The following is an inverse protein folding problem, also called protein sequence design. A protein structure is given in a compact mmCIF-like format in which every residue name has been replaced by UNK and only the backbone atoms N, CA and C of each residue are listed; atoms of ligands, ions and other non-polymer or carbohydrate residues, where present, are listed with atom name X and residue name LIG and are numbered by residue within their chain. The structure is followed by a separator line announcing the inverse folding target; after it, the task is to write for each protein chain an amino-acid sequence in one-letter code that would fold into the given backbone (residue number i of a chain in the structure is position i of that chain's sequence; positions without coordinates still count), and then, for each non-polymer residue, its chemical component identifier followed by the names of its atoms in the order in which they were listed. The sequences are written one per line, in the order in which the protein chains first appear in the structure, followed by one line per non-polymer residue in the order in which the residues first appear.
data_IF_687984772858
#
_entry.id   IF_687984772858
#
_cell.length_a   1.000
_cell.length_b   1.000
_cell.length_c   1.000
_cell.angle_alpha   90.00
_cell.angle_beta   90.00
_cell.angle_gamma   90.00
#
_symmetry.space_group_name_H-M   'P 1'
#
loop_
_entity.id
_entity.type
_entity.pdbx_description
1 polymer ?
#
# COMPACT_ATOMS: atom_id res chain seq x y z
N UNK A 1 -10.37 6.11 -23.39
CA UNK A 1 -10.07 6.60 -21.69
C UNK A 1 -9.89 7.65 -21.59
N UNK A 2 -10.52 8.29 -21.13
CA UNK A 2 -9.69 9.92 -20.46
C UNK A 2 -8.47 10.29 -19.90
N UNK A 3 -7.91 10.99 -20.36
CA UNK A 3 -6.34 11.33 -19.57
C UNK A 3 -6.47 12.35 -17.78
N UNK A 4 -7.88 13.03 -18.40
CA UNK A 4 -8.38 13.43 -16.96
C UNK A 4 -8.64 12.17 -16.03
N UNK A 5 -9.37 11.28 -16.51
CA UNK A 5 -9.99 9.74 -15.64
C UNK A 5 -8.33 9.67 -14.58
N UNK A 6 -7.03 9.27 -15.63
CA UNK A 6 -5.96 8.66 -15.13
C UNK A 6 -5.39 9.32 -14.37
N UNK A 7 -5.53 10.59 -14.26
CA UNK A 7 -4.73 12.15 -13.35
C UNK A 7 -5.49 11.74 -11.81
N UNK A 8 -6.78 11.83 -12.09
CA UNK A 8 -7.76 12.09 -10.74
C UNK A 8 -7.21 9.87 -10.33
N UNK A 9 -7.19 8.82 -10.75
CA UNK A 9 -6.81 7.73 -10.14
C UNK A 9 -5.75 7.76 -9.55
N UNK A 10 -4.69 8.61 -10.33
CA UNK A 10 -2.98 8.72 -9.84
C UNK A 10 -3.19 9.48 -8.74
N UNK A 11 -3.96 10.59 -8.18
CA UNK A 11 -4.21 11.30 -6.91
C UNK A 11 -4.02 10.41 -6.12
N UNK A 12 -5.70 9.94 -6.43
CA UNK A 12 -6.14 8.85 -5.18
C UNK A 12 -5.47 7.89 -4.96
N UNK A 13 -4.25 7.48 -5.94
CA UNK A 13 -3.52 6.44 -5.45
C UNK A 13 -2.49 6.58 -5.05
N UNK A 14 -1.64 8.07 -5.05
CA UNK A 14 -0.72 8.78 -4.23
C UNK A 14 -0.92 8.60 -2.93
N UNK A 15 -2.40 9.56 -3.01
CA UNK A 15 -2.74 9.65 -1.71
C UNK A 15 -2.96 8.39 -0.19
N UNK A 16 -2.97 7.49 -1.24
CA UNK A 16 -3.47 6.27 -0.07
C UNK A 16 -2.14 5.78 0.41
N UNK A 17 -0.57 6.83 -0.30
CA UNK A 17 0.61 5.53 -0.08
C UNK A 17 1.17 5.24 1.67
N UNK A 18 1.06 6.97 2.45
CA UNK A 18 1.29 5.95 3.72
C UNK A 18 0.37 5.90 4.20
N UNK A 19 -0.85 5.29 4.23
CA UNK A 19 -2.16 4.19 4.55
C UNK A 19 -2.21 3.44 4.34
N UNK A 20 -1.24 2.88 3.16
CA UNK A 20 -0.80 1.40 2.83
C UNK A 20 0.39 1.15 3.47
N UNK A 21 1.23 1.80 3.55
CA UNK A 21 2.32 1.68 4.72
C UNK A 21 1.82 1.57 6.23
N UNK A 22 0.98 2.22 6.67
CA UNK A 22 0.76 2.14 7.82
C UNK A 22 -0.29 0.63 7.94
N UNK A 23 -1.06 0.31 6.99
CA UNK A 23 -2.05 -1.21 6.87
C UNK A 23 -1.00 -2.42 6.92
N UNK A 24 0.35 -1.97 6.08
CA UNK A 24 1.37 -2.98 6.29
C UNK A 24 2.26 -3.12 7.50
N UNK A 25 2.46 -2.06 8.35
CA UNK A 25 2.84 -2.17 9.56
C UNK A 25 2.18 -3.08 10.94
N UNK A 26 0.54 -2.68 10.62
CA UNK A 26 -0.55 -3.39 10.84
C UNK A 26 -1.10 -4.28 11.29
N UNK A 27 -0.80 -5.12 9.83
CA UNK A 27 -0.98 -6.21 9.46
C UNK A 27 0.46 -7.60 9.74
N UNK A 28 1.19 -6.76 9.63
CA UNK A 28 2.41 -7.75 10.32
C UNK A 28 2.31 -7.47 11.87
N UNK A 29 2.33 -6.65 12.16
CA UNK A 29 1.78 -7.35 14.11
C UNK A 29 0.89 -7.95 13.90
N UNK A 30 -0.44 -8.06 13.46
CA UNK A 30 -1.45 -8.60 13.70
C UNK A 30 -0.71 -10.54 13.13
N UNK A 31 0.20 -10.70 12.23
CA UNK A 31 0.44 -12.17 11.58
C UNK A 31 1.50 -12.50 13.00
N UNK A 32 2.50 -11.56 13.32
CA UNK A 32 3.10 -11.94 13.98
C UNK A 32 2.62 -12.81 15.78
N UNK A 33 1.48 -12.27 15.92
CA UNK A 33 0.59 -12.08 17.19
C UNK A 33 -0.11 -13.81 16.69
N UNK A 34 -0.51 -13.83 15.46
CA UNK A 34 -1.29 -14.93 14.97
C UNK A 34 -0.18 -16.49 14.81
N UNK A 35 0.95 -15.85 14.43
CA UNK A 35 2.30 -17.14 14.56
C UNK A 35 2.76 -17.26 16.01
N UNK A 36 2.38 -16.58 16.48
CA UNK A 36 3.01 -16.81 18.30
C UNK A 36 1.94 -17.59 18.85
N UNK A 37 0.76 -17.34 18.68
CA UNK A 37 -0.89 -18.41 18.98
C UNK A 37 -1.07 -19.85 18.15
N UNK A 38 -0.01 -20.07 17.39
CA UNK A 38 -0.31 -21.13 16.59
C UNK A 38 1.05 -22.11 17.84
N UNK A 39 0.32 -22.87 18.59
CA UNK A 39 0.68 -24.25 19.23
C UNK A 39 2.11 -24.82 17.93
N UNK A 40 2.99 -24.29 18.58
CA UNK A 40 4.31 -25.25 18.24
C UNK A 40 3.94 -26.32 18.61
N UNK A 41 4.38 -27.76 18.05
CA UNK A 41 3.71 -28.96 17.78
C UNK A 41 5.15 -29.65 19.15
N UNK A 42 4.63 -28.63 20.14
CA UNK A 42 5.11 -28.80 21.71
C UNK A 42 4.56 -30.39 21.95
N UNK A 43 4.51 -31.31 22.48
CA UNK A 43 4.44 -32.61 22.85
C UNK A 43 3.35 -31.66 24.23
N UNK A 44 1.72 -32.15 24.00
CA UNK A 44 0.91 -32.03 24.59
C UNK A 44 1.57 -33.47 25.51
N UNK A 45 1.77 -33.57 27.08
CA UNK A 45 2.35 -34.30 27.82
C UNK A 45 1.25 -34.75 27.91
N UNK A 46 0.70 -36.02 27.77
CA UNK A 46 -0.52 -36.74 27.79
C UNK A 46 -0.45 -37.48 29.46
N UNK A 47 -0.74 -36.47 30.53
CA UNK A 47 -0.06 -37.36 31.69
C UNK A 47 -1.03 -36.05 32.21
N UNK A 48 -2.28 -37.01 32.32
CA UNK A 48 -3.47 -37.13 33.54
C UNK A 48 -4.79 -37.04 32.49
N UNK A 49 -5.31 -38.38 32.28
CA UNK A 49 -6.54 -38.61 31.94
C UNK A 49 -7.02 -39.21 33.34
N UNK A 50 -7.44 -38.18 34.09
CA UNK A 50 -8.96 -38.50 35.21
C UNK A 50 -9.75 -38.28 34.58
N UNK A 51 -10.39 -39.67 34.59
CA UNK A 51 -12.08 -40.02 34.18
C UNK A 51 -12.89 -39.36 35.38
N UNK A 52 -13.53 -38.35 34.93
CA UNK A 52 -15.22 -38.59 34.86
C UNK A 52 -16.21 -37.43 33.92
N UNK A 53 -16.79 -38.21 33.17
CA UNK A 53 -18.21 -37.83 33.03
C UNK A 53 -18.62 -36.66 32.15
N UNK A 54 -19.52 -37.42 30.70
CA UNK A 54 -19.83 -36.52 30.24
C UNK A 54 -20.64 -35.37 30.34
N UNK A 55 -19.81 -34.61 29.58
CA UNK A 55 -20.33 -32.90 28.78
C UNK A 55 -19.12 -32.38 28.03
N UNK A 56 -18.63 -33.37 27.39
CA UNK A 56 -17.73 -32.34 26.03
C UNK A 56 -18.64 -32.04 24.54
N UNK A 57 -18.70 -30.96 24.45
CA UNK A 57 -19.35 -30.34 23.84
C UNK A 57 -18.75 -28.70 24.23
N UNK A 58 -17.81 -28.24 23.15
CA UNK A 58 -17.67 -26.80 22.38
C UNK A 58 -16.09 -26.41 23.22
N UNK A 59 -15.88 -26.47 24.32
CA UNK A 59 -14.45 -25.61 24.31
C UNK A 59 -13.40 -25.86 23.27
N UNK A 60 -13.14 -27.54 23.36
CA UNK A 60 -12.53 -28.39 22.48
C UNK A 60 -12.58 -28.07 20.82
N UNK A 61 -13.73 -28.26 20.64
CA UNK A 61 -14.19 -28.33 19.10
C UNK A 61 -13.93 -26.98 18.99
N UNK A 62 -14.30 -26.16 19.05
CA UNK A 62 -13.94 -24.58 19.00
C UNK A 62 -12.39 -24.13 19.07
N UNK A 63 -11.38 -24.90 19.87
CA UNK A 63 -10.14 -24.79 19.70
C UNK A 63 -9.73 -25.23 18.68
N UNK A 64 -10.18 -26.32 18.68
CA UNK A 64 -9.35 -27.70 16.59
C UNK A 64 -10.08 -26.70 15.48
N UNK A 65 -11.43 -26.03 15.81
CA UNK A 65 -11.52 -25.27 14.40
C UNK A 65 -10.93 -23.79 14.38
N UNK A 66 -10.58 -23.13 15.19
CA UNK A 66 -10.00 -22.37 15.33
C UNK A 66 -8.32 -22.36 14.71
N UNK A 67 -7.22 -23.81 15.20
CA UNK A 67 -6.38 -24.26 14.70
C UNK A 67 -6.28 -24.90 13.47
N UNK A 68 -7.54 -25.07 12.96
CA UNK A 68 -7.75 -25.86 11.76
C UNK A 68 -7.72 -24.30 10.42
N UNK A 69 -8.34 -23.70 10.87
CA UNK A 69 -8.65 -21.80 10.54
C UNK A 69 -6.98 -20.97 10.18
N UNK A 70 -6.34 -21.11 11.67
CA UNK A 70 -5.24 -20.81 11.25
C UNK A 70 -4.33 -20.18 10.50
N UNK A 71 -3.85 -21.66 9.79
CA UNK A 71 -2.98 -21.51 8.55
C UNK A 71 -3.58 -20.60 7.90
N UNK A 72 -4.84 -20.89 7.24
CA UNK A 72 -5.65 -19.75 5.97
C UNK A 72 -5.76 -18.76 6.56
N UNK A 73 -5.97 -18.05 7.70
CA UNK A 73 -5.72 -16.69 8.12
C UNK A 73 -4.50 -16.09 8.30
N UNK A 74 -3.59 -16.74 7.99
CA UNK A 74 -2.20 -16.35 8.25
C UNK A 74 -1.64 -16.22 6.92
N UNK A 75 -2.38 -16.76 6.01
CA UNK A 75 -1.79 -16.63 4.44
C UNK A 75 -2.78 -15.82 3.96
N UNK A 76 -3.55 -15.26 4.29
CA UNK A 76 -4.58 -14.35 3.64
C UNK A 76 -3.80 -13.02 4.35
N UNK A 77 -3.38 -12.61 5.19
CA UNK A 77 -3.06 -11.57 6.08
C UNK A 77 -1.36 -11.62 5.43
N UNK A 78 -0.78 -12.84 4.52
CA UNK A 78 0.72 -12.76 3.94
C UNK A 78 0.68 -11.94 2.47
N UNK A 79 -0.76 -12.43 2.23
CA UNK A 79 -1.29 -12.28 0.82
C UNK A 79 -1.79 -10.84 0.82
N UNK A 80 -2.36 -10.14 1.56
CA UNK A 80 -3.09 -8.56 1.88
C UNK A 80 -1.51 -8.14 1.83
N UNK A 81 -0.42 -8.29 2.93
CA UNK A 81 0.82 -7.71 3.22
C UNK A 81 1.66 -7.48 1.36
N UNK A 82 1.49 -8.23 0.93
CA UNK A 82 2.82 -8.36 -0.19
C UNK A 82 1.73 -7.34 -1.07
N UNK A 83 0.88 -7.61 -1.64
CA UNK A 83 -0.10 -6.95 -2.26
C UNK A 83 0.24 -5.37 -2.06
N UNK A 84 -0.16 -4.93 -0.64
CA UNK A 84 -0.16 -3.38 -0.30
C UNK A 84 1.50 -2.89 -0.53
N UNK A 85 2.48 -4.12 0.07
CA UNK A 85 4.30 -3.64 -0.51
C UNK A 85 4.06 -3.42 -2.05
N UNK A 86 3.49 -4.36 -2.56
CA UNK A 86 3.81 -4.47 -4.47
C UNK A 86 3.35 -3.06 -4.86
N UNK A 87 1.67 -2.49 -4.37
CA UNK A 87 1.33 -1.35 -4.84
C UNK A 87 1.97 0.03 -4.64
N UNK A 88 2.96 -0.19 -3.43
CA UNK A 88 3.89 0.98 -2.92
C UNK A 88 4.90 1.02 -4.12
N UNK A 89 5.22 -0.09 -4.28
CA UNK A 89 6.99 -0.39 -4.95
C UNK A 89 6.43 -0.02 -6.36
N UNK A 90 5.64 -0.16 -6.75
CA UNK A 90 5.08 0.30 -8.43
C UNK A 90 5.05 1.80 -8.29
N UNK A 91 4.81 2.67 -7.25
CA UNK A 91 5.22 4.10 -7.13
C UNK A 91 6.88 4.55 -7.15
N UNK A 92 7.07 3.74 -5.93
CA UNK A 92 8.39 3.93 -6.00
C UNK A 92 9.34 3.54 -7.10
N UNK A 93 9.02 2.75 -7.99
CA UNK A 93 9.65 2.68 -9.02
C UNK A 93 9.51 3.85 -9.90
N UNK A 94 8.34 4.15 -10.11
CA UNK A 94 7.75 5.53 -10.99
C UNK A 94 8.32 6.55 -10.75
N UNK A 95 8.42 7.11 -9.40
CA UNK A 95 9.18 8.34 -8.54
C UNK A 95 10.48 8.34 -8.80
N UNK A 96 11.11 7.15 -9.03
CA UNK A 96 12.56 7.04 -9.35
C UNK A 96 12.86 7.18 -10.90
N UNK A 97 11.96 6.67 -11.56
CA UNK A 97 12.12 7.50 -13.08
C UNK A 97 11.88 9.00 -13.33
N UNK A 98 11.06 9.26 -12.57
CA UNK A 98 11.11 10.92 -12.46
C UNK A 98 12.16 11.90 -12.79
N UNK A 99 12.42 12.95 -12.94
CA UNK A 99 13.08 14.33 -12.61
C UNK A 99 12.66 14.50 -12.27
N UNK A 100 13.66 15.63 -11.67
CA UNK A 100 13.35 17.16 -10.25
C UNK A 100 13.28 17.68 -11.67
N UNK A 101 12.29 19.02 -11.20
CA UNK A 101 11.38 19.18 -9.60
C UNK A 101 10.13 18.14 -9.65
N UNK A 102 9.53 17.57 -10.97
CA UNK A 102 8.07 16.52 -10.84
C UNK A 102 8.11 15.58 -9.87
N UNK A 103 9.25 15.03 -9.88
CA UNK A 103 9.12 14.14 -8.35
C UNK A 103 9.15 14.64 -7.04
N UNK A 104 10.12 15.61 -6.63
CA UNK A 104 9.24 16.42 -5.29
C UNK A 104 8.25 16.59 -5.37
N UNK A 105 7.53 17.44 -6.32
CA UNK A 105 6.19 18.23 -6.58
C UNK A 105 5.16 17.14 -6.25
N UNK A 106 5.56 15.48 -6.57
CA UNK A 106 4.57 14.63 -6.37
C UNK A 106 4.04 13.95 -5.25
N UNK A 107 5.66 13.72 -4.75
CA UNK A 107 5.94 13.34 -3.21
C UNK A 107 5.13 14.63 -2.49
N UNK A 108 5.53 15.88 -2.36
CA UNK A 108 4.88 16.89 -1.33
C UNK A 108 3.70 17.33 -1.72
N UNK A 109 2.96 16.85 -2.67
CA UNK A 109 1.48 17.46 -3.03
C UNK A 109 0.74 16.36 -2.48
N UNK A 110 1.08 15.37 -3.03
CA UNK A 110 0.03 14.24 -3.56
C UNK A 110 0.47 13.20 -2.60
N UNK A 111 1.49 13.15 -1.81
CA UNK A 111 1.62 11.82 -1.04
C UNK A 111 1.60 12.01 0.56
N UNK A 112 2.58 13.28 0.77
CA UNK A 112 2.48 14.50 2.07
C UNK A 112 1.64 15.06 2.22
N UNK A 113 0.69 14.70 1.34
CA UNK A 113 -0.52 16.53 1.45
C UNK A 113 -0.53 17.63 1.60
N UNK A 114 1.16 18.15 1.74
CA UNK A 114 1.09 19.22 1.79
C UNK A 114 0.79 20.60 0.75
N UNK A 115 0.58 21.70 1.93
CA UNK A 115 -0.04 22.51 1.50
C UNK A 115 1.05 23.28 0.39
N UNK A 116 0.11 24.32 -0.84
CA UNK A 116 0.78 24.43 -2.13
C UNK A 116 1.82 25.68 -1.47
N UNK A 117 1.76 26.20 -0.33
CA UNK A 117 2.63 27.54 0.18
C UNK A 117 3.91 26.52 0.65
N UNK A 118 3.65 25.43 0.56
CA UNK A 118 5.17 24.86 1.38
C UNK A 118 5.53 23.55 -0.72
N UNK A 119 4.91 23.60 -0.41
CA UNK A 119 5.51 22.68 -2.12
C UNK A 119 6.05 23.76 -2.83
N UNK A 120 5.69 25.03 -3.73
CA UNK A 120 6.24 26.21 -3.93
C UNK A 120 7.59 26.40 -3.62
N UNK A 121 7.57 27.18 -1.93
CA UNK A 121 8.96 26.98 -1.45
C UNK A 121 10.14 26.01 -1.88
N UNK A 122 9.96 24.79 -1.87
CA UNK A 122 10.80 23.95 -1.99
C UNK A 122 11.17 23.93 -3.90
N UNK A 123 10.22 23.93 -4.62
CA UNK A 123 10.54 24.13 -6.10
C UNK A 123 10.69 25.37 -5.85
N UNK A 124 12.15 26.18 -5.92
CA UNK A 124 12.71 27.09 -5.84
C UNK A 124 13.21 27.43 -7.25
N UNK A 125 12.93 28.73 -7.93
CA UNK A 125 13.03 28.74 -8.79
C UNK A 125 12.29 29.30 -10.08
N UNK A 126 11.21 29.05 -9.35
CA UNK A 126 9.85 28.85 -9.97
C UNK A 126 8.36 30.16 -9.43
N UNK A 127 7.25 30.65 -10.29
CA UNK A 127 6.42 31.03 -9.39
C UNK A 127 5.56 30.33 -9.04
N UNK A 128 4.84 30.89 -7.73
CA UNK A 128 3.73 30.01 -7.21
C UNK A 128 2.56 29.67 -8.16
N UNK A 129 2.37 30.41 -9.23
CA UNK A 129 1.42 30.08 -10.04
C UNK A 129 1.24 28.79 -11.19
N UNK A 130 3.22 29.02 -11.69
CA UNK A 130 3.44 28.22 -12.29
C UNK A 130 3.54 27.05 -11.63
N UNK A 131 4.14 27.13 -10.73
CA UNK A 131 4.31 25.71 -9.76
C UNK A 131 2.59 24.91 -9.68
N UNK A 132 1.82 25.86 -9.51
CA UNK A 132 0.68 25.08 -8.88
C UNK A 132 -0.41 24.25 -9.98
N UNK A 133 -0.07 25.04 -11.70
CA UNK A 133 -0.47 24.97 -12.89
C UNK A 133 0.34 24.00 -13.99
N UNK A 134 1.42 24.97 -14.36
CA UNK A 134 2.09 23.79 -15.61
C UNK A 134 2.78 23.19 -15.27
N UNK A 135 3.50 22.82 -14.13
CA UNK A 135 4.02 22.49 -13.00
C UNK A 135 4.12 20.99 -12.63
N UNK A 136 2.66 21.36 -11.99
CA UNK A 136 1.98 20.26 -11.69
C UNK A 136 1.06 19.53 -12.29
N UNK A 137 0.84 19.94 -14.23
CA UNK A 137 0.14 19.43 -14.60
C UNK A 137 1.37 18.46 -16.02
N UNK A 138 2.61 18.71 -15.90
CA UNK A 138 3.41 17.80 -16.39
C UNK A 138 4.02 17.49 -15.13
N UNK A 139 3.93 17.13 -14.10
CA UNK A 139 4.44 16.43 -13.29
C UNK A 139 3.14 15.15 -13.17
N UNK A 140 1.83 15.60 -13.01
CA UNK A 140 0.70 14.03 -12.99
C UNK A 140 0.90 14.07 -14.43
N UNK A 141 1.47 14.26 -15.45
CA UNK A 141 1.35 13.59 -16.51
C UNK A 141 2.64 12.36 -17.16
N UNK A 142 3.57 13.25 -16.65
CA UNK A 142 4.86 12.06 -16.58
C UNK A 142 4.54 11.22 -15.55
N UNK A 143 3.96 11.52 -14.15
CA UNK A 143 3.99 10.27 -13.70
C UNK A 143 2.88 9.17 -14.05
N UNK A 144 1.37 9.93 -14.56
CA UNK A 144 0.46 8.95 -15.26
C UNK A 144 0.94 8.28 -16.44
N UNK A 145 2.01 8.44 -17.34
CA UNK A 145 2.66 8.11 -19.00
C UNK A 145 3.57 7.00 -18.53
N UNK A 146 4.09 6.78 -17.11
CA UNK A 146 4.72 5.95 -16.58
C UNK A 146 4.35 5.35 -15.75
N UNK A 147 3.01 5.09 -15.01
CA UNK A 147 2.32 4.51 -14.39
C UNK A 147 1.47 3.68 -14.96
N UNK A 148 0.50 3.78 -16.55
CA UNK A 148 -0.45 3.75 -17.27
C UNK A 148 0.43 3.48 -18.38
N UNK A 149 1.20 2.55 -19.14
CA UNK A 149 2.01 2.77 -19.99
C UNK A 149 0.95 2.63 -21.90
N UNK A 150 -0.26 2.12 -21.45
CA UNK A 150 -1.30 2.59 -22.06
C UNK A 150 -2.05 3.67 -22.46
N UNK A 151 -1.51 4.65 -22.20
CA UNK A 151 -1.92 5.95 -22.00
C UNK A 151 -1.10 6.75 -22.98
N UNK A 152 0.54 6.28 -23.05
CA UNK A 152 0.91 6.90 -24.21
C UNK A 152 1.03 6.55 -25.64
N UNK A 153 -0.09 5.94 -26.15
CA UNK A 153 -0.40 5.67 -27.07
C UNK A 153 -1.35 6.80 -27.53
N UNK A 154 -2.08 7.91 -27.10
CA UNK A 154 -3.52 8.94 -26.49
C UNK A 154 -2.32 9.94 -27.16
N UNK A 155 -0.61 9.91 -27.51
CA UNK A 155 -0.46 11.29 -28.51
C UNK A 155 0.48 12.27 -27.83
N UNK A 156 0.37 11.96 -26.13
CA UNK A 156 1.45 13.06 -24.90
C UNK A 156 2.25 13.13 -25.30
N UNK A 157 2.88 12.67 -26.01
CA UNK A 157 4.28 13.01 -25.90
C UNK A 157 5.01 13.70 -27.29
N UNK A 158 4.29 14.38 -28.45
CA UNK A 158 4.00 14.30 -29.81
C UNK A 158 4.92 16.04 -29.54
N UNK A 159 5.22 16.87 -28.40
CA UNK A 159 5.58 17.96 -28.66
C UNK A 159 6.64 18.12 -27.60
N UNK A 160 7.24 17.66 -26.98
CA UNK A 160 8.23 18.19 -26.01
C UNK A 160 9.50 17.32 -25.74
N UNK A 161 10.46 16.88 -27.20
CA UNK A 161 11.86 17.03 -26.96
C UNK A 161 12.49 18.05 -27.88
#
# INVERSE_FOLDING_TARGET
MDLKKYKEDAIALLGEYHKREAQVRLLEVEYQAMEQLTPGVSAVSYDQVSAHTNKISSPVEGAVQQAEKLPDDLDRIRRRIVWLKLQNQKIDVVLSAMTEPYRSLIQLRYMDMQPWTLVYLKCSGYSEEYVRGELNDKALNMFVSIYYPETNHVGLFADNF
#
